data_IF_299867591465
#
_entry.id   IF_299867591465
#
_cell.length_a   1.000
_cell.length_b   1.000
_cell.length_c   1.000
_cell.angle_alpha   90.00
_cell.angle_beta   90.00
_cell.angle_gamma   90.00
#
_symmetry.space_group_name_H-M   'P 1'
#
loop_
_entity.id
_entity.type
_entity.pdbx_description
1 polymer ?
#
# COMPACT_ATOMS: atom_id res chain seq x y z
N UNK A 1 6.72 -3.26 9.51
CA UNK A 1 7.62 -1.97 8.53
C UNK A 1 7.70 -2.70 7.30
N UNK A 2 8.04 -2.07 6.24
CA UNK A 2 8.66 -2.37 5.08
C UNK A 2 9.82 -1.01 4.37
N UNK A 3 11.20 -1.66 4.28
CA UNK A 3 12.11 -0.92 4.17
C UNK A 3 12.73 -1.44 3.33
N UNK A 4 12.93 -0.11 2.01
CA UNK A 4 14.01 -0.24 1.17
C UNK A 4 14.93 0.34 0.90
N UNK A 5 16.43 0.08 0.41
CA UNK A 5 17.74 0.63 0.19
C UNK A 5 17.82 0.91 -1.61
N UNK A 6 17.79 2.56 -1.79
CA UNK A 6 17.73 2.52 -3.25
C UNK A 6 19.27 2.98 -3.86
N UNK A 7 19.86 2.57 -4.97
CA UNK A 7 20.89 3.12 -5.31
C UNK A 7 20.72 3.40 -6.52
N UNK A 8 21.33 4.56 -7.25
CA UNK A 8 20.86 5.27 -8.79
C UNK A 8 19.70 5.19 -9.23
N UNK A 9 18.67 5.22 -8.61
CA UNK A 9 16.93 5.12 -8.69
C UNK A 9 16.43 3.31 -8.59
N UNK A 10 17.24 2.94 -8.22
CA UNK A 10 17.07 1.12 -8.46
C UNK A 10 16.67 0.60 -6.95
N UNK A 11 15.99 -0.31 -6.84
CA UNK A 11 15.92 -1.05 -5.42
C UNK A 11 17.33 -2.09 -5.10
N UNK A 12 17.85 -1.65 -4.45
CA UNK A 12 18.82 -2.59 -4.01
C UNK A 12 18.98 -4.08 -3.10
N UNK A 13 17.63 -3.67 -1.85
CA UNK A 13 17.65 -4.14 -1.04
C UNK A 13 16.15 -3.87 -0.46
N UNK A 14 15.36 -4.85 0.02
CA UNK A 14 14.29 -4.56 0.35
C UNK A 14 13.78 -5.83 1.67
N UNK A 15 13.22 -5.49 2.83
CA UNK A 15 12.80 -5.91 4.36
C UNK A 15 11.47 -5.69 4.54
N UNK A 16 10.67 -6.59 5.02
CA UNK A 16 9.75 -6.62 5.73
C UNK A 16 10.11 -6.77 7.34
N UNK A 17 9.29 -6.68 8.12
CA UNK A 17 9.26 -7.18 9.44
C UNK A 17 8.04 -6.31 10.03
N UNK A 18 8.12 -6.82 11.35
CA UNK A 18 7.01 -6.47 12.48
C UNK A 18 7.54 -5.10 12.98
N UNK A 19 6.31 -4.27 13.65
CA UNK A 19 6.97 -3.07 14.53
C UNK A 19 7.52 -3.32 15.81
N UNK A 20 7.41 -4.47 16.00
CA UNK A 20 8.23 -4.59 17.28
C UNK A 20 9.75 -5.14 16.93
N UNK A 21 10.18 -5.43 16.18
CA UNK A 21 11.17 -5.62 15.41
C UNK A 21 12.26 -4.71 15.10
N UNK A 22 12.14 -3.68 15.62
CA UNK A 22 13.12 -2.13 15.45
C UNK A 22 14.51 -2.58 15.39
N UNK A 23 15.06 -3.68 16.18
CA UNK A 23 16.55 -3.54 16.25
C UNK A 23 16.86 -4.48 15.04
N UNK A 24 16.43 -4.73 13.84
CA UNK A 24 16.62 -5.33 12.42
C UNK A 24 16.81 -3.81 11.87
N UNK A 25 16.87 -2.76 12.02
CA UNK A 25 17.78 -1.74 11.53
C UNK A 25 18.91 -1.46 11.81
N UNK A 26 19.37 -1.77 12.72
CA UNK A 26 20.68 -2.51 13.09
C UNK A 26 21.69 -3.49 12.02
N UNK A 27 20.75 -4.66 11.58
CA UNK A 27 21.38 -5.05 10.64
C UNK A 27 21.40 -4.37 9.34
N UNK A 28 20.38 -3.50 8.86
CA UNK A 28 20.62 -3.11 8.06
C UNK A 28 21.61 -1.66 7.90
N UNK A 29 22.23 -1.40 9.18
CA UNK A 29 22.85 -0.24 9.49
C UNK A 29 24.34 -0.96 9.64
N UNK A 30 24.40 -1.87 9.86
CA UNK A 30 25.77 -2.68 9.59
C UNK A 30 26.16 -2.62 8.15
N UNK A 31 25.39 -3.18 7.08
CA UNK A 31 25.53 -3.33 5.93
C UNK A 31 25.97 -1.97 4.68
N UNK A 32 25.84 -0.80 5.51
CA UNK A 32 25.85 0.89 4.97
C UNK A 32 26.00 1.31 6.19
N UNK A 33 26.99 2.16 5.75
CA UNK A 33 27.61 3.35 6.82
C UNK A 33 27.01 4.21 6.74
N UNK A 34 25.97 4.64 5.98
CA UNK A 34 24.90 5.94 6.35
C UNK A 34 24.07 6.20 4.69
N UNK A 35 23.35 6.90 4.79
CA UNK A 35 22.21 7.37 3.23
C UNK A 35 22.74 8.62 2.99
N UNK A 36 22.69 8.98 1.83
CA UNK A 36 22.47 10.34 1.51
C UNK A 36 21.07 10.78 1.73
N UNK A 37 20.16 10.28 1.74
CA UNK A 37 19.20 10.79 1.56
C UNK A 37 18.09 9.32 2.50
N UNK A 38 17.05 9.69 3.58
CA UNK A 38 16.29 8.92 3.49
C UNK A 38 14.92 9.24 4.10
N UNK A 39 13.24 8.91 3.55
CA UNK A 39 12.08 8.92 3.82
C UNK A 39 11.58 8.17 4.17
N UNK A 40 10.86 8.61 5.49
CA UNK A 40 9.85 7.54 5.94
C UNK A 40 8.08 7.92 6.28
N UNK A 41 7.63 7.41 5.78
CA UNK A 41 6.06 7.40 5.47
C UNK A 41 5.38 6.54 6.90
N UNK A 42 4.28 6.90 7.74
CA UNK A 42 3.62 6.21 8.87
C UNK A 42 2.18 6.51 8.72
N UNK A 43 1.48 5.93 9.00
CA UNK A 43 -0.05 6.03 8.90
C UNK A 43 -0.51 5.38 10.31
N UNK A 44 0.26 5.06 11.30
CA UNK A 44 0.49 4.95 12.71
C UNK A 44 0.98 5.37 13.72
N UNK A 45 0.36 5.93 14.67
CA UNK A 45 0.88 6.70 16.30
C UNK A 45 2.11 6.58 16.22
N UNK A 46 2.95 7.47 16.61
CA UNK A 46 4.85 7.71 16.64
C UNK A 46 5.25 6.60 17.66
N UNK A 47 5.97 6.34 17.03
CA UNK A 47 7.54 5.40 17.31
C UNK A 47 8.21 6.03 16.87
N UNK A 48 9.00 7.22 17.86
CA UNK A 48 10.20 7.97 17.41
C UNK A 48 11.24 7.41 17.30
N UNK A 49 11.32 6.12 17.47
CA UNK A 49 12.55 5.82 17.58
C UNK A 49 12.98 5.15 16.02
N UNK A 50 12.59 4.76 15.13
CA UNK A 50 12.66 4.41 13.50
C UNK A 50 13.10 5.83 12.86
N UNK A 51 12.07 7.21 13.37
CA UNK A 51 12.60 8.91 12.54
C UNK A 51 13.80 9.01 13.35
N UNK A 52 14.26 9.00 14.81
CA UNK A 52 15.55 9.55 15.50
C UNK A 52 16.91 8.47 14.58
N UNK A 53 16.62 7.16 14.48
CA UNK A 53 17.22 6.40 13.56
C UNK A 53 17.98 6.48 12.16
N UNK A 54 16.62 7.09 11.58
CA UNK A 54 17.23 6.92 10.16
C UNK A 54 17.55 8.60 10.00
N UNK A 55 17.26 9.63 10.86
CA UNK A 55 17.98 11.14 10.86
C UNK A 55 19.36 11.35 11.50
N UNK A 56 19.70 10.22 12.24
CA UNK A 56 21.35 9.95 12.65
C UNK A 56 22.14 9.23 11.38
N UNK A 57 21.48 8.67 10.64
CA UNK A 57 22.46 7.81 9.57
C UNK A 57 22.09 8.05 8.33
N UNK A 58 21.24 9.31 8.10
CA UNK A 58 21.29 10.18 6.63
C UNK A 58 21.69 11.85 6.54
N UNK A 59 22.06 11.87 5.96
CA UNK A 59 22.32 13.58 5.55
C UNK A 59 21.71 14.28 5.16
N UNK A 60 20.23 13.52 4.55
CA UNK A 60 18.84 14.44 4.77
C UNK A 60 18.05 13.10 5.13
N UNK A 61 16.66 13.96 5.84
CA UNK A 61 15.89 12.84 6.49
C UNK A 61 14.84 13.27 5.86
N UNK A 62 13.03 13.08 5.51
CA UNK A 62 12.00 13.61 5.75
C UNK A 62 11.17 12.74 6.10
N UNK A 63 10.26 13.39 6.80
CA UNK A 63 9.06 12.58 7.24
C UNK A 63 8.40 12.63 6.29
N UNK A 64 8.02 11.84 5.34
CA UNK A 64 6.60 12.06 4.85
C UNK A 64 5.18 12.22 5.32
N UNK A 65 4.88 13.30 4.82
CA UNK A 65 3.23 14.05 4.91
C UNK A 65 2.39 14.61 4.10
N UNK A 66 0.96 14.23 4.50
CA UNK A 66 0.38 14.83 3.19
C UNK A 66 0.21 16.33 3.28
N UNK A 67 0.97 16.75 4.13
CA UNK A 67 1.49 18.48 4.12
C UNK A 67 2.82 18.96 3.39
N UNK A 68 3.97 17.84 2.89
CA UNK A 68 4.63 18.00 2.42
C UNK A 68 4.52 18.49 0.74
N UNK A 69 5.06 19.68 0.62
CA UNK A 69 5.17 19.61 -0.94
C UNK A 69 5.54 18.82 -2.09
N UNK A 70 4.45 18.58 -2.82
CA UNK A 70 4.76 17.05 -3.87
C UNK A 70 4.48 17.87 -5.24
N UNK A 71 4.67 17.23 -6.42
CA UNK A 71 5.03 17.48 -7.84
C UNK A 71 3.33 17.26 -8.42
N UNK A 72 2.31 17.21 -7.65
CA UNK A 72 1.20 16.91 -8.14
C UNK A 72 0.25 18.21 -7.50
N UNK A 73 -1.06 18.36 -7.99
CA UNK A 73 -1.99 19.16 -7.84
C UNK A 73 -2.86 18.16 -6.95
N UNK A 74 -2.96 18.69 -5.40
CA UNK A 74 -4.06 17.75 -4.65
C UNK A 74 -5.14 18.16 -4.71
N UNK A 75 -6.09 17.77 -5.94
CA UNK A 75 -7.85 17.67 -6.29
C UNK A 75 -8.40 17.25 -4.81
N UNK A 76 -8.07 15.94 -3.80
CA UNK A 76 -9.09 15.60 -3.39
C UNK A 76 -9.15 16.67 -2.13
N UNK A 77 -10.97 16.55 -2.28
CA UNK A 77 -12.17 17.20 -1.25
C UNK A 77 -11.15 17.07 0.36
N UNK A 78 -10.51 16.49 0.49
CA UNK A 78 -9.94 16.28 2.16
C UNK A 78 -8.67 16.56 2.12
N UNK A 79 -7.76 17.31 1.64
CA UNK A 79 -6.70 17.00 1.70
C UNK A 79 -6.09 16.37 2.60
N UNK A 80 -6.34 16.65 4.31
CA UNK A 80 -5.57 16.70 5.33
C UNK A 80 -6.09 15.38 6.13
N UNK A 81 -6.99 14.42 5.49
CA UNK A 81 -7.32 12.77 5.56
C UNK A 81 -6.67 11.85 4.32
N UNK A 82 -6.12 12.92 3.40
CA UNK A 82 -5.53 11.76 2.51
C UNK A 82 -4.46 10.94 2.97
N UNK A 83 -4.59 9.70 3.07
CA UNK A 83 -3.02 8.92 3.77
C UNK A 83 -1.62 9.23 2.55
N UNK A 84 -1.01 9.53 3.91
CA UNK A 84 0.32 9.39 2.80
C UNK A 84 0.96 8.65 1.94
N UNK A 85 0.59 7.32 2.15
CA UNK A 85 0.53 5.93 1.52
C UNK A 85 0.26 6.04 -0.37
N UNK A 86 -0.96 6.80 -0.04
CA UNK A 86 -1.58 6.67 -1.27
C UNK A 86 -0.83 8.08 -2.05
N UNK A 87 -0.83 9.27 -1.15
CA UNK A 87 -0.48 10.55 -2.13
C UNK A 87 0.88 10.27 -2.43
N UNK A 88 2.39 8.94 -1.79
CA UNK A 88 3.02 8.58 -2.46
C UNK A 88 3.25 7.78 -3.52
N UNK A 89 2.47 7.06 -3.09
CA UNK A 89 2.00 6.12 -4.99
C UNK A 89 1.92 6.83 -5.84
N UNK A 90 0.88 7.74 -5.49
CA UNK A 90 0.37 8.76 -7.21
C UNK A 90 2.02 9.82 -7.49
N UNK A 91 2.98 10.20 -6.57
CA UNK A 91 3.78 10.59 -7.08
C UNK A 91 4.66 10.18 -7.46
N UNK A 92 5.17 8.73 -7.10
CA UNK A 92 6.01 7.68 -8.06
C UNK A 92 5.21 7.25 -9.24
N UNK A 93 3.86 6.95 -9.51
CA UNK A 93 3.38 6.77 -10.64
C UNK A 93 3.73 7.68 -11.67
N UNK A 94 3.07 8.94 -11.19
CA UNK A 94 3.45 10.19 -11.92
C UNK A 94 5.45 10.25 -12.53
N UNK A 95 6.14 10.19 -11.17
CA UNK A 95 7.60 10.17 -11.99
C UNK A 95 7.53 9.07 -12.56
N UNK A 96 7.42 7.50 -12.40
CA UNK A 96 7.72 6.56 -13.72
C UNK A 96 7.18 7.01 -14.92
N UNK A 97 5.98 7.20 -15.09
CA UNK A 97 5.00 7.27 -16.49
C UNK A 97 4.32 9.22 -16.79
N UNK A 98 5.42 10.14 -16.19
CA UNK A 98 5.17 11.29 -16.78
C UNK A 98 4.29 11.99 -17.62
N UNK A 99 3.16 12.60 -17.77
CA UNK A 99 2.19 12.72 -18.59
C UNK A 99 1.42 11.83 -19.31
N UNK A 100 1.02 11.14 -18.27
CA UNK A 100 -0.22 10.13 -18.44
C UNK A 100 -1.24 9.99 -17.39
N UNK A 101 -2.49 9.84 -17.90
CA UNK A 101 -3.47 9.66 -17.09
C UNK A 101 -3.37 8.01 -16.70
N UNK A 102 -3.16 8.33 -15.53
CA UNK A 102 -3.00 7.23 -14.17
C UNK A 102 -3.95 6.45 -13.61
N UNK A 103 -4.32 5.45 -13.55
CA UNK A 103 -5.10 4.51 -12.26
C UNK A 103 -3.93 3.85 -11.24
N UNK A 104 -3.83 3.99 -10.42
CA UNK A 104 -2.43 3.58 -9.19
C UNK A 104 -3.33 2.39 -8.31
N UNK A 105 -2.98 1.31 -8.27
CA UNK A 105 -3.35 0.28 -7.70
C UNK A 105 -2.63 -0.16 -6.37
N UNK A 106 -2.86 -0.21 -5.32
CA UNK A 106 -2.10 -0.93 -3.99
C UNK A 106 -3.01 -1.79 -3.72
N UNK A 107 -2.33 -3.21 -3.30
CA UNK A 107 -2.47 -4.30 -3.43
C UNK A 107 -2.13 -4.49 -1.43
N UNK A 108 -2.55 -4.23 -0.52
CA UNK A 108 -2.41 -4.62 0.52
C UNK A 108 -3.20 -5.11 1.51
N UNK A 109 -3.12 -4.52 3.19
CA UNK A 109 -4.15 -4.80 3.93
C UNK A 109 -5.30 -4.30 3.76
N UNK A 110 -5.54 -2.93 2.96
CA UNK A 110 -6.92 -2.58 2.28
C UNK A 110 -6.15 -2.32 0.47
N UNK A 111 -7.28 -2.39 -0.43
CA UNK A 111 -6.53 -2.21 -1.78
C UNK A 111 -7.31 -0.49 -1.88
N UNK A 112 -6.41 -0.21 -2.65
CA UNK A 112 -6.86 1.37 -3.18
C UNK A 112 -6.62 1.53 -4.57
N UNK A 113 -7.52 2.22 -5.11
CA UNK A 113 -7.50 3.12 -6.59
C UNK A 113 -7.14 4.32 -6.49
N UNK A 114 -6.37 4.56 -7.10
CA UNK A 114 -6.02 6.04 -7.52
C UNK A 114 -6.58 6.57 -8.85
N UNK A 115 -6.83 7.67 -8.78
CA UNK A 115 -6.96 8.38 -10.28
C UNK A 115 -5.56 10.10 -10.40
N UNK A 116 -5.10 9.72 -11.30
CA UNK A 116 -4.15 11.17 -11.13
C UNK A 116 -4.02 11.62 -13.22
N UNK A 117 -4.26 12.76 -13.23
CA UNK A 117 -4.38 12.89 -14.46
C UNK A 117 -3.11 13.04 -15.28
N UNK A 118 -3.09 13.39 -16.58
CA UNK A 118 -1.79 13.59 -17.30
C UNK A 118 -1.23 14.87 -16.81
N UNK A 119 -1.80 15.59 -16.47
CA UNK A 119 -1.62 17.12 -16.12
C UNK A 119 -1.13 17.06 -14.31
N UNK A 120 -0.97 15.78 -14.23
CA UNK A 120 -0.69 15.57 -12.96
C UNK A 120 -1.13 15.68 -11.45
N UNK A 121 -2.96 16.23 -11.98
CA UNK A 121 -3.87 16.04 -10.71
C UNK A 121 -4.07 14.77 -10.31
N UNK A 122 -4.05 14.70 -9.01
CA UNK A 122 -4.75 13.96 -8.21
C UNK A 122 -6.03 14.17 -7.99
N UNK A 123 -7.21 13.12 -8.34
CA UNK A 123 -8.92 13.32 -8.17
C UNK A 123 -8.93 12.50 -7.24
N UNK A 124 -7.94 11.73 -6.45
CA UNK A 124 -8.78 10.84 -5.55
C UNK A 124 -8.88 9.06 -5.99
N UNK A 125 -9.64 8.45 -5.53
CA UNK A 125 -10.01 6.72 -5.69
C UNK A 125 -11.13 6.47 -4.92
N UNK A 126 -11.03 5.28 -4.10
CA UNK A 126 -11.46 4.18 -3.88
C UNK A 126 -10.81 3.68 -2.99
N UNK A 127 -11.04 3.69 -1.33
CA UNK A 127 -10.37 2.06 -0.65
C UNK A 127 -11.20 1.01 -0.18
N UNK A 128 -10.98 0.34 -0.76
CA UNK A 128 -11.86 -1.42 0.02
C UNK A 128 -10.74 -2.23 0.70
N UNK A 129 -11.07 -2.83 1.50
CA UNK A 129 -10.83 -4.16 2.42
C UNK A 129 -9.93 -4.97 1.40
N UNK A 130 -8.72 -5.08 1.55
CA UNK A 130 -7.62 -6.20 1.03
C UNK A 130 -8.53 -7.82 1.18
N UNK A 131 -7.43 -8.82 0.75
CA UNK A 131 -8.46 -10.16 0.47
C UNK A 131 -8.19 -10.59 2.04
N UNK A 132 -7.32 -10.58 2.72
CA UNK A 132 -6.79 -10.97 4.46
C UNK A 132 -8.22 -10.58 4.87
N UNK A 133 -8.58 -9.20 4.65
CA UNK A 133 -9.69 -8.38 5.66
C UNK A 133 -10.61 -9.21 5.20
N UNK A 134 -11.19 -9.02 4.16
CA UNK A 134 -12.41 -10.19 3.53
C UNK A 134 -12.80 -11.24 4.37
N UNK A 135 -11.65 -11.90 4.10
CA UNK A 135 -11.70 -13.05 4.89
C UNK A 135 -11.73 -13.10 6.59
N UNK A 136 -11.23 -12.50 7.22
CA UNK A 136 -11.39 -12.42 8.39
C UNK A 136 -12.76 -11.59 9.20
N UNK A 137 -12.84 -10.60 8.24
CA UNK A 137 -14.36 -10.47 8.26
C UNK A 137 -15.47 -11.75 8.20
N UNK A 138 -15.51 -12.41 7.18
CA UNK A 138 -16.47 -13.16 7.24
C UNK A 138 -16.28 -14.50 8.84
N UNK A 139 -15.27 -14.91 8.65
CA UNK A 139 -14.55 -15.24 10.55
C UNK A 139 -15.53 -14.58 11.17
N UNK A 140 -14.84 -13.09 11.84
CA UNK A 140 -15.06 -12.49 12.66
C UNK A 140 -16.35 -12.73 12.93
N UNK A 141 -17.46 -12.36 11.89
CA UNK A 141 -19.12 -11.78 11.91
C UNK A 141 -20.14 -13.16 11.53
N UNK A 142 -19.25 -14.33 11.50
CA UNK A 142 -20.30 -15.54 11.51
C UNK A 142 -19.53 -16.52 12.16
N UNK A 143 -20.87 -17.72 12.75
CA UNK A 143 -20.43 -18.78 13.46
C UNK A 143 -19.82 -20.15 13.15
N UNK A 144 -19.44 -19.93 11.69
CA UNK A 144 -19.55 -21.47 11.28
C UNK A 144 -18.44 -21.35 9.77
N UNK A 145 -18.17 -20.14 9.49
CA UNK A 145 -16.74 -19.75 8.64
C UNK A 145 -15.74 -19.53 9.14
N UNK A 146 -14.50 -20.83 8.51
CA UNK A 146 -13.27 -20.33 8.39
C UNK A 146 -12.87 -19.42 8.41
N UNK A 147 -11.68 -18.80 9.08
CA UNK A 147 -10.48 -18.06 8.52
C UNK A 147 -9.83 -18.43 7.67
N UNK A 148 -9.58 -18.07 6.80
CA UNK A 148 -9.40 -18.32 5.40
C UNK A 148 -7.89 -17.34 5.21
N UNK A 149 -7.12 -17.82 5.29
CA UNK A 149 -5.39 -16.80 4.39
C UNK A 149 -6.20 -16.78 2.99
N UNK A 150 -5.04 -15.44 3.04
CA UNK A 150 -4.81 -15.14 1.17
C UNK A 150 -4.12 -16.05 0.13
N UNK A 151 -3.48 -17.28 0.61
CA UNK A 151 -3.35 -17.88 -0.13
C UNK A 151 -3.97 -19.27 -0.34
N UNK A 152 -5.32 -19.41 0.14
CA UNK A 152 -6.49 -20.06 -0.43
C UNK A 152 -6.97 -19.98 -1.82
N UNK A 153 -6.56 -18.33 -1.98
CA UNK A 153 -7.11 -17.95 -3.50
C UNK A 153 -6.01 -18.66 -4.54
N UNK A 154 -4.27 -19.13 -4.09
CA UNK A 154 -3.70 -19.14 -5.10
C UNK A 154 -3.83 -20.78 -5.48
N UNK A 155 -4.00 -21.11 -7.21
CA UNK A 155 -4.50 -22.01 -7.59
C UNK A 155 -6.20 -22.78 -7.39
N UNK A 156 -6.56 -21.50 -6.69
CA UNK A 156 -8.27 -21.79 -7.11
C UNK A 156 -8.60 -22.01 -8.34
N UNK A 157 -9.41 -23.31 -8.63
CA UNK A 157 -10.20 -23.01 -10.24
C UNK A 157 -11.07 -22.12 -10.15
N UNK A 158 -11.56 -21.40 -10.56
CA UNK A 158 -12.89 -20.74 -11.13
C UNK A 158 -14.03 -21.69 -11.30
N UNK A 159 -14.71 -22.35 -10.63
CA UNK A 159 -16.09 -23.10 -11.11
C UNK A 159 -17.39 -22.06 -11.12
N UNK A 160 -17.92 -22.44 -12.12
CA UNK A 160 -19.34 -21.90 -12.32
C UNK A 160 -19.81 -22.04 -11.13
N UNK A 161 -20.19 -22.52 -10.08
CA UNK A 161 -20.41 -23.01 -9.17
C UNK A 161 -19.66 -23.69 -8.10
N UNK A 162 -19.56 -22.52 -7.14
CA UNK A 162 -18.41 -23.58 -5.72
C UNK A 162 -19.69 -24.35 -4.97
N UNK A 163 -19.23 -25.68 -5.03
CA UNK A 163 -19.61 -26.92 -4.53
C UNK A 163 -19.23 -27.23 -2.82
N UNK A 164 -17.62 -26.11 -2.03
CA UNK A 164 -17.43 -26.21 -0.78
C UNK A 164 -17.55 -24.88 -0.50
N UNK A 165 -17.41 -25.04 1.01
CA UNK A 165 -17.61 -23.28 1.61
C UNK A 165 -16.61 -22.86 1.56
N UNK A 166 -14.73 -23.10 1.95
CA UNK A 166 -14.04 -22.20 0.92
C UNK A 166 -14.09 -22.11 -0.79
N UNK A 167 -14.87 -22.61 -1.11
CA UNK A 167 -14.55 -22.52 -2.57
C UNK A 167 -15.69 -21.09 -2.84
N UNK A 168 -16.98 -21.11 -2.10
CA UNK A 168 -17.81 -20.53 -2.55
C UNK A 168 -17.61 -18.56 -1.49
N UNK A 169 -16.64 -18.89 -0.69
CA UNK A 169 -15.96 -17.77 -0.09
C UNK A 169 -14.69 -17.15 -0.71
N UNK A 170 -13.84 -18.25 -1.40
CA UNK A 170 -12.81 -17.61 -2.66
C UNK A 170 -13.37 -17.18 -3.48
N UNK A 171 -14.77 -17.75 -4.28
CA UNK A 171 -14.95 -17.58 -5.50
C UNK A 171 -16.08 -15.94 -5.40
N UNK A 172 -16.99 -15.53 -3.98
CA UNK A 172 -17.49 -15.26 -3.99
C UNK A 172 -16.74 -13.61 -3.75
N UNK A 173 -15.02 -13.60 -3.29
CA UNK A 173 -14.69 -12.50 -2.62
C UNK A 173 -13.75 -11.89 -4.19
N UNK A 174 -13.53 -13.22 -4.84
CA UNK A 174 -12.68 -13.17 -6.14
C UNK A 174 -13.76 -11.97 -7.55
N UNK A 175 -14.89 -12.51 -7.25
CA UNK A 175 -15.96 -11.71 -8.57
C UNK A 175 -16.03 -10.46 -7.63
N UNK A 176 -16.36 -9.81 -6.88
CA UNK A 176 -16.15 -8.87 -6.58
C UNK A 176 -15.46 -7.50 -6.89
N UNK A 177 -14.14 -8.18 -6.42
CA UNK A 177 -12.70 -7.82 -7.10
C UNK A 177 -12.63 -7.70 -8.97
N UNK A 178 -13.32 -8.21 -9.42
CA UNK A 178 -13.51 -8.59 -10.97
C UNK A 178 -14.57 -7.32 -11.25
N UNK A 179 -15.60 -6.90 -10.29
CA UNK A 179 -16.48 -5.95 -11.14
C UNK A 179 -16.65 -4.84 -10.23
N UNK A 180 -15.84 -4.21 -9.65
CA UNK A 180 -15.74 -3.43 -9.27
C UNK A 180 -14.67 -1.97 -9.94
N UNK A 181 -13.66 -2.36 -10.40
CA UNK A 181 -12.96 -1.06 -11.12
C UNK A 181 -13.74 -1.49 -12.41
N UNK A 182 -14.71 -2.07 -13.02
CA UNK A 182 -15.72 -2.06 -14.32
C UNK A 182 -16.92 -0.76 -13.91
N UNK A 183 -17.11 -0.89 -13.13
CA UNK A 183 -18.46 0.29 -12.44
C UNK A 183 -17.91 1.42 -12.26
N UNK A 184 -16.59 1.64 -12.07
CA UNK A 184 -16.18 3.30 -11.90
C UNK A 184 -16.07 4.05 -13.16
N UNK A 185 -15.22 2.68 -14.48
CA UNK A 185 -14.70 3.22 -15.45
C UNK A 185 -15.90 4.30 -16.36
N UNK A 186 -17.30 3.88 -15.94
CA UNK A 186 -18.89 3.95 -16.65
C UNK A 186 -18.92 5.73 -16.24
N UNK A 187 -18.22 6.53 -15.84
CA UNK A 187 -18.52 8.33 -14.89
C UNK A 187 -17.59 8.68 -16.64
#
# INVERSE_FOLDING_TARGET
MKVAVFSGGEIVERWTFGCREIGRFDEIFSRYAGFDRAILSSTRDENPEPEEMLRCRSGYFLKFANTVPVPLENGYGTPHTLGCDRLAAAVGGVGMLPGRNLMIVDFGSAITCDIVTAEGRYLGGSISPGLGMRFRSLADYTDRLPLLEAEACVGYEEREVPSSTVGAMVSGLSLIHISEPTRHAQI
#
